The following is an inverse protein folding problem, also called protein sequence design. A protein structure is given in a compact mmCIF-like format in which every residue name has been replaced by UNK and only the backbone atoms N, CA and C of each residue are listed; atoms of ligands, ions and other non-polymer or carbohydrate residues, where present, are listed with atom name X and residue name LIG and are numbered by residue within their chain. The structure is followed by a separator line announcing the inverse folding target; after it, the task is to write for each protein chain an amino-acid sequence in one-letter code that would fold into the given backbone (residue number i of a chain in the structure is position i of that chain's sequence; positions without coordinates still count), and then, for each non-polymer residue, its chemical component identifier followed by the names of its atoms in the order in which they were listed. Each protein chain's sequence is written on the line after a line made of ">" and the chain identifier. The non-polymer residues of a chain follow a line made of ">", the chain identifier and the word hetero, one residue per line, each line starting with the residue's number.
data_IF_113717686943
#
_entry.id   IF_113717686943
#
_cell.length_a   1.000
_cell.length_b   1.000
_cell.length_c   1.000
_cell.angle_alpha   90.00
_cell.angle_beta   90.00
_cell.angle_gamma   90.00
#
_symmetry.space_group_name_H-M   'P 1'
#
loop_
_entity.id
_entity.type
_entity.pdbx_description
1 polymer ?
#
# COMPACT_ATOMS: atom_id res chain seq x y z
N UNK A 1 -39.90 0.62 12.40
CA UNK A 1 -39.25 1.81 12.38
C UNK A 1 -37.54 1.59 12.20
N UNK A 2 -37.27 1.37 10.87
CA UNK A 2 -35.67 0.88 10.33
C UNK A 2 -34.82 2.48 10.98
N UNK A 3 -33.87 2.39 11.64
CA UNK A 3 -32.03 3.22 11.70
C UNK A 3 -32.03 3.04 10.25
N UNK A 4 -31.84 4.05 9.49
CA UNK A 4 -31.16 4.68 8.46
C UNK A 4 -29.39 4.20 9.23
N UNK A 5 -28.87 3.40 8.35
CA UNK A 5 -27.34 3.52 8.69
C UNK A 5 -26.98 4.89 7.45
N UNK A 6 -26.71 6.45 8.03
CA UNK A 6 -26.25 6.99 7.08
C UNK A 6 -24.58 6.55 6.90
N UNK A 7 -24.48 6.75 5.22
CA UNK A 7 -23.03 6.27 4.90
C UNK A 7 -21.81 7.55 5.45
N UNK A 8 -20.69 6.95 5.60
CA UNK A 8 -19.77 8.07 5.58
C UNK A 8 -19.91 9.54 4.56
N UNK A 9 -19.66 10.64 4.82
CA UNK A 9 -19.59 11.50 3.38
C UNK A 9 -17.94 11.14 2.99
N UNK A 10 -17.84 11.97 1.86
CA UNK A 10 -16.51 11.63 0.87
C UNK A 10 -15.96 12.54 1.35
N UNK A 11 -14.62 11.94 1.20
CA UNK A 11 -13.08 12.96 1.84
C UNK A 11 -13.36 14.09 0.04
N UNK A 12 -13.52 15.36 0.43
CA UNK A 12 -12.96 16.92 -0.34
C UNK A 12 -11.78 16.97 -0.62
N UNK A 13 -11.36 16.83 -1.98
CA UNK A 13 -10.30 17.05 -2.70
C UNK A 13 -9.75 18.80 -2.10
N UNK A 14 -8.82 18.75 -1.31
CA UNK A 14 -7.50 19.89 -1.80
C UNK A 14 -8.10 21.57 -1.31
N UNK A 15 -7.56 22.19 -0.28
CA UNK A 15 -7.40 23.73 -0.02
C UNK A 15 -6.25 23.69 1.17
N UNK A 16 -4.91 23.97 1.32
CA UNK A 16 -4.38 24.78 1.77
C UNK A 16 -4.76 25.16 3.30
N UNK A 17 -3.63 23.84 3.98
CA UNK A 17 -2.92 24.48 5.74
C UNK A 17 -1.55 23.97 5.30
N UNK A 18 -0.39 24.69 4.89
CA UNK A 18 0.55 24.31 5.11
C UNK A 18 1.88 24.78 5.90
N UNK A 19 1.97 24.10 7.28
CA UNK A 19 3.00 23.74 8.19
C UNK A 19 3.98 22.88 7.21
N UNK A 20 5.74 23.22 7.56
CA UNK A 20 6.33 22.17 6.82
C UNK A 20 6.99 20.69 7.56
N UNK A 21 5.53 20.15 8.66
CA UNK A 21 5.62 19.23 9.51
C UNK A 21 5.86 17.44 8.58
N UNK A 22 4.87 17.82 7.27
CA UNK A 22 4.66 16.71 6.40
C UNK A 22 5.86 16.17 5.19
N UNK A 23 6.52 16.92 5.15
CA UNK A 23 7.75 16.72 3.97
C UNK A 23 8.36 14.78 4.91
N UNK A 24 8.63 14.87 5.75
CA UNK A 24 9.57 13.55 6.02
C UNK A 24 8.91 12.24 6.15
N UNK A 25 7.50 12.97 7.05
CA UNK A 25 6.18 11.63 7.02
C UNK A 25 5.63 11.02 5.64
N UNK A 26 5.14 12.03 5.03
CA UNK A 26 5.00 11.94 3.46
C UNK A 26 6.16 11.30 2.30
N UNK A 27 7.03 11.69 2.54
CA UNK A 27 8.31 10.77 1.89
C UNK A 27 7.95 9.08 2.39
N UNK A 28 8.42 9.51 3.40
CA UNK A 28 7.99 7.68 4.17
C UNK A 28 7.39 7.00 3.62
N UNK A 29 5.54 7.50 3.90
CA UNK A 29 4.53 7.16 2.85
C UNK A 29 4.77 6.88 2.39
N UNK A 30 4.93 8.00 1.14
CA UNK A 30 5.14 7.48 -0.25
C UNK A 30 6.22 6.33 -0.94
N UNK A 31 7.50 6.32 -0.25
CA UNK A 31 8.21 5.32 -0.38
C UNK A 31 7.79 3.93 0.40
N UNK A 32 6.96 4.28 1.22
CA UNK A 32 6.54 2.56 1.65
C UNK A 32 5.43 1.98 0.33
N UNK A 33 4.13 2.99 0.47
CA UNK A 33 3.63 2.64 -1.04
C UNK A 33 4.18 2.07 -2.18
N UNK A 34 5.07 2.81 -2.64
CA UNK A 34 5.43 2.20 -3.93
C UNK A 34 6.64 1.53 -4.04
N UNK A 35 7.01 0.97 -2.46
CA UNK A 35 7.84 -0.47 -2.38
C UNK A 35 6.88 -1.62 -2.20
N UNK A 36 5.43 -1.09 -2.06
CA UNK A 36 4.31 -2.08 -2.01
C UNK A 36 4.05 -2.25 -3.16
N UNK A 37 3.70 -1.54 -3.91
CA UNK A 37 3.50 -1.63 -5.69
C UNK A 37 4.65 -2.11 -6.63
N UNK A 38 5.68 -2.26 -5.91
CA UNK A 38 7.12 -2.58 -6.53
C UNK A 38 6.72 -4.36 -6.47
N UNK A 39 6.58 -4.62 -5.50
CA UNK A 39 6.37 -5.95 -4.69
C UNK A 39 5.10 -6.44 -5.45
N UNK A 40 3.97 -6.26 -5.35
CA UNK A 40 3.21 -6.26 -6.17
C UNK A 40 3.19 -6.77 -8.15
N UNK A 41 3.71 -5.56 -8.67
CA UNK A 41 4.40 -5.91 -9.61
C UNK A 41 4.82 -7.47 -10.27
N UNK A 42 6.11 -7.45 -9.08
CA UNK A 42 6.59 -8.64 -8.97
C UNK A 42 6.34 -9.99 -9.06
N UNK A 43 5.10 -9.94 -8.22
CA UNK A 43 4.61 -11.13 -8.02
C UNK A 43 3.66 -11.33 -9.02
N UNK A 44 3.21 -10.78 -9.79
CA UNK A 44 1.87 -10.45 -10.54
C UNK A 44 2.99 -11.50 -11.78
N UNK A 45 4.01 -10.57 -12.03
CA UNK A 45 5.15 -11.04 -13.26
C UNK A 45 5.84 -12.78 -13.01
N UNK A 46 6.03 -12.85 -11.57
CA UNK A 46 6.20 -14.25 -11.12
C UNK A 46 5.38 -15.31 -11.16
N UNK A 47 4.03 -14.84 -10.79
CA UNK A 47 2.80 -15.92 -11.17
C UNK A 47 2.42 -15.99 -12.51
N UNK A 48 3.00 -15.45 -13.14
CA UNK A 48 2.27 -15.14 -14.85
C UNK A 48 3.20 -16.14 -15.72
N UNK A 49 4.66 -16.21 -15.12
CA UNK A 49 5.83 -17.77 -15.24
C UNK A 49 5.82 -18.56 -14.77
N UNK A 50 5.03 -18.54 -13.29
CA UNK A 50 4.67 -20.25 -13.01
C UNK A 50 3.18 -20.56 -13.86
N UNK A 51 2.45 -20.29 -14.11
CA UNK A 51 1.00 -20.55 -14.79
C UNK A 51 1.86 -21.01 -16.10
N UNK A 52 2.58 -20.26 -17.13
CA UNK A 52 3.33 -20.42 -18.36
C UNK A 52 3.75 -21.75 -18.08
N UNK A 53 4.95 -22.28 -16.94
CA UNK A 53 5.44 -23.12 -17.19
C UNK A 53 4.14 -24.48 -16.81
N UNK A 54 3.36 -23.80 -15.68
CA UNK A 54 2.06 -25.17 -16.02
C UNK A 54 1.88 -25.41 -16.95
N UNK A 55 1.34 -24.84 -17.74
CA UNK A 55 0.93 -24.96 -19.29
C UNK A 55 1.64 -25.85 -19.88
N UNK A 56 2.84 -25.48 -19.71
CA UNK A 56 4.15 -26.10 -20.77
C UNK A 56 3.88 -27.64 -19.69
N UNK A 57 4.25 -27.84 -19.05
CA UNK A 57 4.17 -29.35 -18.46
C UNK A 57 2.76 -30.07 -18.42
N UNK A 58 1.73 -29.40 -18.54
CA UNK A 58 0.04 -29.68 -19.21
C UNK A 58 -0.08 -30.46 -20.50
N UNK A 59 0.23 -28.99 -21.06
CA UNK A 59 -0.06 -29.32 -22.88
C UNK A 59 0.63 -30.06 -23.57
N UNK A 60 1.91 -30.49 -23.06
CA UNK A 60 2.85 -31.34 -23.52
C UNK A 60 1.98 -32.85 -23.43
N UNK A 61 1.67 -33.13 -24.76
CA UNK A 61 1.23 -34.56 -25.26
C UNK A 61 2.15 -35.84 -25.50
N UNK A 62 3.43 -35.46 -25.38
CA UNK A 62 4.25 -36.30 -25.91
C UNK A 62 5.45 -36.21 -25.05
N UNK A 63 6.37 -37.23 -23.99
CA UNK A 63 7.08 -37.37 -23.41
C UNK A 63 8.27 -36.71 -23.90
N UNK A 64 8.08 -35.43 -22.99
CA UNK A 64 9.41 -34.43 -23.79
C UNK A 64 10.20 -34.43 -22.55
N UNK A 65 11.66 -34.39 -22.84
CA UNK A 65 13.25 -34.52 -21.95
C UNK A 65 12.92 -33.03 -21.40
N UNK A 66 11.90 -32.46 -21.78
CA UNK A 66 12.25 -31.26 -20.73
C UNK A 66 11.44 -30.88 -19.62
N UNK A 67 10.37 -31.92 -19.90
CA UNK A 67 8.82 -31.58 -18.09
C UNK A 67 9.99 -31.69 -17.21
N UNK A 68 11.47 -32.47 -16.68
CA UNK A 68 12.30 -32.41 -15.48
C UNK A 68 12.38 -31.06 -15.34
N UNK A 69 12.83 -30.13 -16.39
CA UNK A 69 13.67 -28.71 -16.30
C UNK A 69 12.35 -28.16 -16.08
N UNK A 70 11.27 -27.78 -16.61
CA UNK A 70 10.53 -27.23 -16.36
C UNK A 70 9.55 -27.71 -14.47
N UNK A 71 9.59 -29.07 -14.74
CA UNK A 71 8.89 -28.63 -13.22
C UNK A 71 10.39 -28.15 -12.33
N UNK A 72 11.50 -28.14 -12.01
CA UNK A 72 12.44 -27.60 -11.65
C UNK A 72 12.21 -26.16 -11.50
N UNK A 73 12.41 -25.60 -12.68
CA UNK A 73 11.62 -24.18 -12.59
C UNK A 73 11.14 -23.52 -12.36
N UNK A 74 9.22 -24.47 -12.35
CA UNK A 74 7.74 -24.40 -11.44
C UNK A 74 8.12 -23.95 -10.27
N UNK A 75 9.18 -25.50 -9.20
CA UNK A 75 9.28 -25.18 -8.13
C UNK A 75 10.03 -23.80 -7.65
N UNK A 76 11.05 -23.29 -8.14
CA UNK A 76 11.85 -22.57 -8.07
C UNK A 76 10.97 -21.22 -7.99
N UNK A 77 9.87 -20.77 -9.30
CA UNK A 77 8.96 -19.58 -9.13
C UNK A 77 8.08 -19.39 -7.93
N UNK A 78 8.05 -20.92 -7.59
CA UNK A 78 7.04 -20.99 -6.33
C UNK A 78 8.14 -20.95 -5.24
N UNK A 79 8.98 -21.22 -4.93
CA UNK A 79 9.80 -20.45 -3.61
C UNK A 79 9.80 -18.99 -4.11
N UNK A 80 10.12 -18.34 -5.17
CA UNK A 80 10.01 -17.05 -5.13
C UNK A 80 8.46 -16.35 -4.66
N UNK A 81 7.27 -16.93 -5.12
CA UNK A 81 6.38 -16.39 -5.05
C UNK A 81 6.67 -16.52 -3.43
N UNK A 82 6.63 -17.69 -2.64
CA UNK A 82 6.10 -17.76 -1.33
C UNK A 82 7.29 -16.55 -0.41
N UNK A 83 8.61 -15.93 -1.25
CA UNK A 83 9.24 -14.87 -0.54
C UNK A 83 8.81 -13.60 -0.98
N UNK A 84 8.27 -13.12 -2.01
CA UNK A 84 7.58 -11.93 -2.39
C UNK A 84 6.66 -12.13 -1.66
N UNK A 85 5.66 -12.79 -1.44
CA UNK A 85 4.12 -13.07 -0.13
C UNK A 85 4.86 -12.22 1.06
N UNK A 86 6.13 -13.33 1.57
CA UNK A 86 6.55 -12.37 2.78
C UNK A 86 7.30 -10.99 3.11
N UNK A 87 7.90 -10.51 2.09
CA UNK A 87 7.90 -9.31 2.00
C UNK A 87 6.80 -8.65 1.42
N UNK A 88 5.77 -8.72 0.83
CA UNK A 88 4.80 -7.73 0.63
C UNK A 88 4.07 -7.65 2.18
N UNK A 89 3.83 -9.15 2.67
CA UNK A 89 3.29 -8.36 3.83
C UNK A 89 3.70 -7.43 4.88
N UNK A 90 5.33 -8.08 5.12
CA UNK A 90 6.16 -7.04 5.52
C UNK A 90 6.15 -5.61 5.49
N UNK A 91 6.07 -5.15 3.90
CA UNK A 91 6.02 -3.50 3.48
C UNK A 91 4.30 -3.24 3.41
N UNK A 92 3.35 -4.33 3.73
CA UNK A 92 2.35 -3.35 3.89
C UNK A 92 1.75 -2.81 5.42
N UNK A 93 2.63 -4.00 6.58
CA UNK A 93 3.03 -3.36 7.80
C UNK A 93 3.68 -1.82 7.90
N UNK A 94 4.76 -1.92 6.88
CA UNK A 94 5.30 -0.53 7.18
C UNK A 94 4.24 0.18 6.07
N UNK A 95 4.11 0.44 5.51
CA UNK A 95 2.81 1.47 4.75
C UNK A 95 2.03 1.48 6.08
N UNK A 96 1.27 0.55 6.52
CA UNK A 96 0.44 0.92 7.69
C UNK A 96 0.78 1.53 8.80
N UNK A 97 1.58 1.55 9.23
CA UNK A 97 2.95 2.34 10.33
C UNK A 97 3.36 3.59 10.30
N UNK A 98 3.74 3.72 8.31
CA UNK A 98 3.95 4.69 8.02
C UNK A 98 2.87 5.59 7.84
N UNK A 99 1.50 5.68 7.76
CA UNK A 99 0.33 6.33 7.58
C UNK A 99 -0.17 6.54 8.49
N UNK A 100 0.08 5.52 10.31
CA UNK A 100 -0.83 6.37 11.05
C UNK A 100 0.77 6.89 11.81
N UNK A 101 1.90 7.05 11.50
CA UNK A 101 2.97 7.51 11.97
C UNK A 101 1.97 9.01 11.44
N UNK A 102 2.24 9.62 10.30
CA UNK A 102 1.41 10.68 9.52
C UNK A 102 -0.43 11.23 10.21
N UNK A 103 -0.92 10.51 10.22
CA UNK A 103 -2.06 10.77 10.93
C UNK A 103 -2.21 11.10 12.32
N UNK A 104 -1.69 10.57 12.81
CA UNK A 104 -0.61 11.08 14.69
C UNK A 104 0.17 12.31 14.43
N UNK A 105 1.01 12.35 13.52
CA UNK A 105 1.33 13.78 13.66
C UNK A 105 0.68 15.00 13.37
N UNK A 106 -0.01 14.86 12.14
CA UNK A 106 -1.28 15.47 12.06
C UNK A 106 -2.04 16.24 12.88
N UNK A 107 -2.51 15.18 14.01
CA UNK A 107 -3.34 14.88 14.77
C UNK A 107 -2.70 16.24 16.10
N UNK A 108 -1.56 15.73 16.30
CA UNK A 108 -0.95 16.37 17.36
C UNK A 108 -0.45 17.85 16.80
N UNK A 109 -0.30 18.49 15.64
CA UNK A 109 -0.39 19.69 14.94
C UNK A 109 -1.51 20.31 15.28
N UNK A 110 -2.51 19.45 14.82
CA UNK A 110 -3.94 20.22 15.08
C UNK A 110 -4.41 20.87 16.51
N UNK A 111 -3.76 19.69 17.52
CA UNK A 111 -4.22 19.87 18.26
C UNK A 111 -3.07 21.07 19.21
N UNK A 112 -2.01 21.42 19.03
CA UNK A 112 -1.08 22.66 19.73
C UNK A 112 -1.78 23.49 18.74
N UNK A 113 -2.06 23.55 17.61
CA UNK A 113 -2.31 24.93 16.39
C UNK A 113 -4.18 25.43 17.50
N UNK A 114 -4.69 24.47 17.63
CA UNK A 114 -5.67 24.50 18.55
C UNK A 114 -6.00 25.27 20.02
N UNK A 115 -4.84 25.18 20.88
CA UNK A 115 -4.57 25.68 22.18
C UNK A 115 -3.47 27.08 22.05
N UNK A 116 -2.58 27.03 20.74
CA UNK A 116 -2.21 28.11 20.74
C UNK A 116 -2.91 29.31 20.02
N UNK A 117 -3.90 29.01 19.87
CA UNK A 117 -4.96 30.10 19.08
C UNK A 117 -4.49 30.66 17.83
N UNK A 118 -3.65 29.70 16.82
CA UNK A 118 -2.69 30.28 15.61
C UNK A 118 -3.73 29.30 14.75
N UNK A 119 -5.10 28.69 15.07
CA UNK A 119 -5.46 28.01 14.15
C UNK A 119 -7.11 28.06 14.95
N UNK A 120 -8.51 27.76 13.94
CA UNK A 120 -9.84 27.74 13.90
C UNK A 120 -10.53 26.80 13.61
N UNK A 121 -11.77 26.25 13.82
CA UNK A 121 -12.59 25.22 12.43
C UNK A 121 -13.47 26.19 12.05
N UNK A 122 -13.54 26.32 10.83
CA UNK A 122 -14.48 27.30 9.75
C UNK A 122 -15.30 25.93 8.82
N UNK A 123 -16.52 25.41 9.18
CA UNK A 123 -16.83 24.36 7.95
C UNK A 123 -16.39 23.38 7.79
N UNK A 124 -16.15 22.82 8.70
CA UNK A 124 -15.41 21.53 8.87
C UNK A 124 -13.96 21.52 8.67
N UNK A 125 -13.15 22.69 8.29
CA UNK A 125 -12.01 22.98 7.80
C UNK A 125 -11.02 23.37 8.48
N UNK A 126 -9.96 23.36 8.65
CA UNK A 126 -8.84 24.12 9.62
C UNK A 126 -8.16 25.05 8.96
N UNK A 127 -8.51 26.16 9.29
CA UNK A 127 -7.71 27.53 9.19
C UNK A 127 -6.98 28.46 10.26
N UNK A 128 -5.94 28.89 9.69
CA UNK A 128 -4.89 29.51 10.55
C UNK A 128 -5.33 30.98 10.82
N UNK A 129 -5.13 31.33 11.99
CA UNK A 129 -5.80 32.37 12.48
C UNK A 129 -4.33 33.54 11.85
N UNK A 130 -4.01 34.17 11.40
CA UNK A 130 -2.83 35.40 11.14
C UNK A 130 -2.87 36.15 12.14
#
# INVERSE_FOLDING_TARGET
>A
MFRRFSAPPPIPPSASCTRPLGHAHLDRCLKATDNVKRLQQQQEATRNNYHLLINLIVCERRPNKLVPMYRRRKNQQYRILTKISKELEKALKVENLAMEAMEDAEAVWKFEAMFSGEAYQEDGEWKRRE
#
